data_IF_385444383447
#
_entry.id   IF_385444383447
#
_cell.length_a   1.000
_cell.length_b   1.000
_cell.length_c   1.000
_cell.angle_alpha   90.00
_cell.angle_beta   90.00
_cell.angle_gamma   90.00
#
_symmetry.space_group_name_H-M   'P 1'
#
loop_
_entity.id
_entity.type
_entity.pdbx_description
1 polymer ?
#
# COMPACT_ATOMS: atom_id res chain seq x y z
N UNK A 1 21.59 -40.04 -6.82
CA UNK A 1 20.58 -40.10 -6.38
C UNK A 1 20.78 -40.39 -4.67
N UNK A 2 20.27 -38.96 -4.41
CA UNK A 2 20.83 -38.87 -2.75
C UNK A 2 19.44 -37.95 -2.61
N UNK A 3 18.98 -38.06 -1.91
CA UNK A 3 17.32 -37.96 -1.19
C UNK A 3 17.65 -36.37 -0.29
N UNK A 4 16.74 -35.62 -1.04
CA UNK A 4 16.21 -34.23 -0.47
C UNK A 4 15.20 -34.10 -0.43
N UNK A 5 14.82 -34.97 0.46
CA UNK A 5 13.14 -34.71 1.45
C UNK A 5 13.73 -34.37 2.40
N UNK A 6 14.85 -34.05 3.24
CA UNK A 6 15.27 -34.37 4.71
C UNK A 6 15.76 -32.94 5.38
N UNK A 7 15.39 -31.78 4.22
CA UNK A 7 15.50 -30.34 4.46
C UNK A 7 14.10 -29.29 5.37
N UNK A 8 12.99 -30.21 4.89
CA UNK A 8 12.00 -29.47 5.51
C UNK A 8 11.10 -29.66 6.20
N UNK A 9 11.45 -30.70 7.26
CA UNK A 9 10.46 -31.27 7.98
C UNK A 9 11.32 -30.60 9.42
N UNK A 10 12.64 -29.59 9.39
CA UNK A 10 13.28 -29.17 10.83
C UNK A 10 12.58 -27.98 10.93
N UNK A 11 11.57 -27.57 10.66
CA UNK A 11 10.99 -26.14 11.14
C UNK A 11 10.01 -26.18 12.04
N UNK A 12 9.76 -27.48 12.25
CA UNK A 12 8.04 -27.31 13.04
C UNK A 12 7.85 -27.99 14.39
N UNK A 13 9.08 -28.10 14.90
CA UNK A 13 9.00 -28.35 16.76
C UNK A 13 9.56 -26.90 17.49
N UNK A 14 8.27 -26.40 17.08
CA UNK A 14 8.54 -24.87 18.65
C UNK A 14 7.90 -25.43 19.41
N UNK A 15 8.07 -25.55 20.28
CA UNK A 15 8.24 -26.06 21.94
C UNK A 15 6.07 -25.40 22.21
N UNK A 16 5.60 -26.18 22.79
CA UNK A 16 3.83 -26.02 22.77
C UNK A 16 4.03 -25.81 24.59
N UNK A 17 4.20 -24.56 24.62
CA UNK A 17 3.97 -23.78 25.83
C UNK A 17 2.76 -23.42 25.62
N UNK A 18 1.62 -22.73 26.47
CA UNK A 18 0.29 -22.54 26.21
C UNK A 18 0.18 -20.99 25.57
N UNK A 19 0.34 -20.67 23.99
CA UNK A 19 -0.05 -19.39 23.96
C UNK A 19 -0.85 -19.20 24.83
N UNK A 20 -0.79 -17.47 25.36
CA UNK A 20 -1.89 -16.76 25.62
C UNK A 20 -3.15 -16.71 24.41
N UNK A 21 -4.40 -16.13 24.93
CA UNK A 21 -5.36 -16.37 24.54
C UNK A 21 -5.43 -15.43 22.56
N UNK A 22 -4.94 -15.12 22.08
CA UNK A 22 -3.84 -14.55 21.00
C UNK A 22 -3.93 -15.10 20.09
N UNK A 23 -5.33 -15.07 18.99
CA UNK A 23 -5.80 -15.84 18.09
C UNK A 23 -5.76 -14.69 17.37
N UNK A 24 -5.41 -14.67 16.07
CA UNK A 24 -5.93 -13.75 15.23
C UNK A 24 -7.18 -13.11 15.00
N UNK A 25 -7.24 -12.09 14.39
CA UNK A 25 -8.87 -11.95 14.41
C UNK A 25 -9.38 -12.10 12.74
N UNK A 26 -10.76 -12.71 13.21
CA UNK A 26 -11.42 -12.96 12.39
C UNK A 26 -11.77 -12.02 11.52
N UNK A 27 -12.22 -12.25 10.07
CA UNK A 27 -12.76 -11.37 9.37
C UNK A 27 -14.52 -10.73 9.85
N UNK A 28 -15.16 -11.87 10.86
CA UNK A 28 -16.54 -12.14 11.16
C UNK A 28 -15.84 -10.81 12.55
N UNK A 29 -14.85 -10.95 13.06
CA UNK A 29 -14.81 -9.73 14.32
C UNK A 29 -14.42 -8.56 13.43
N UNK A 30 -13.81 -8.29 12.30
CA UNK A 30 -13.85 -7.46 11.92
C UNK A 30 -14.73 -6.59 11.41
N UNK A 31 -15.82 -7.46 10.57
CA UNK A 31 -16.98 -6.77 10.60
C UNK A 31 -18.01 -6.13 11.16
N UNK A 32 -18.07 -7.31 12.45
CA UNK A 32 -18.67 -7.08 14.14
C UNK A 32 -17.79 -5.54 14.38
N UNK A 33 -16.84 -5.09 14.28
CA UNK A 33 -16.26 -4.12 15.07
C UNK A 33 -16.27 -2.94 14.25
N UNK A 34 -16.58 -2.75 12.95
CA UNK A 34 -17.16 -1.69 11.97
C UNK A 34 -18.74 -1.55 12.05
N UNK A 35 -19.13 -2.69 12.29
CA UNK A 35 -20.95 -2.12 12.89
C UNK A 35 -20.97 -1.75 14.22
N UNK A 36 -20.02 -1.71 14.64
CA UNK A 36 -20.33 -1.27 16.35
C UNK A 36 -20.51 -2.29 17.10
N UNK A 37 -20.37 -3.56 17.17
CA UNK A 37 -20.44 -4.62 17.78
C UNK A 37 -19.08 -5.16 17.99
N UNK A 38 -18.75 -5.53 18.82
CA UNK A 38 -17.11 -5.97 19.75
C UNK A 38 -17.44 -7.58 20.25
N UNK A 39 -16.25 -8.25 19.54
CA UNK A 39 -16.11 -9.14 20.26
C UNK A 39 -15.16 -9.34 21.70
N UNK A 40 -15.55 -10.72 22.59
CA UNK A 40 -14.39 -10.19 23.48
C UNK A 40 -13.16 -10.37 23.95
N UNK A 41 -12.56 -10.73 22.14
CA UNK A 41 -11.46 -11.06 21.31
C UNK A 41 -10.76 -9.51 21.10
N UNK A 42 -11.69 -9.01 20.15
CA UNK A 42 -11.67 -7.61 19.61
C UNK A 42 -10.86 -6.69 20.56
N UNK A 43 -11.91 -6.68 21.58
CA UNK A 43 -11.94 -5.99 22.94
C UNK A 43 -10.77 -5.94 23.71
N UNK A 44 -10.52 -7.35 24.07
CA UNK A 44 -9.51 -7.66 24.67
C UNK A 44 -7.29 -7.21 23.80
N UNK A 45 -7.92 -6.86 22.53
CA UNK A 45 -6.57 -6.27 22.07
C UNK A 45 -6.02 -4.73 21.84
N UNK A 46 -7.19 -3.94 22.13
CA UNK A 46 -7.24 -2.85 22.31
C UNK A 46 -7.80 -2.42 24.01
N UNK A 47 -8.10 -3.10 24.45
CA UNK A 47 -8.23 -2.74 26.23
C UNK A 47 -6.97 -2.26 26.35
N UNK A 48 -7.01 -1.17 26.90
CA UNK A 48 -6.09 -0.59 27.49
C UNK A 48 -5.89 0.45 29.05
N UNK A 49 -5.08 -0.27 29.68
CA UNK A 49 -4.93 0.35 31.17
C UNK A 49 -4.81 1.92 31.58
N UNK A 50 -4.90 2.18 31.91
CA UNK A 50 -4.62 3.56 32.49
C UNK A 50 -2.71 4.18 31.91
N UNK A 51 -2.07 2.99 32.63
CA UNK A 51 -0.55 3.03 32.06
C UNK A 51 -0.50 2.71 30.24
N UNK A 52 -1.07 2.85 29.77
CA UNK A 52 -1.24 2.40 28.10
C UNK A 52 -2.01 4.19 27.82
N UNK A 53 -1.74 5.47 28.53
CA UNK A 53 -1.57 6.26 27.55
C UNK A 53 -0.86 6.52 26.71
N UNK A 54 -0.93 7.82 25.72
CA UNK A 54 -0.42 8.57 25.13
C UNK A 54 0.68 9.43 25.56
N UNK A 55 1.80 9.26 25.06
CA UNK A 55 2.97 10.08 25.77
C UNK A 55 3.77 10.81 24.69
N UNK A 56 3.79 10.98 23.90
CA UNK A 56 4.27 11.65 22.83
C UNK A 56 3.67 11.34 21.72
N UNK A 57 3.67 12.10 20.36
CA UNK A 57 3.48 12.17 18.96
C UNK A 57 4.43 12.80 18.23
N UNK A 58 5.43 11.99 17.93
CA UNK A 58 6.70 12.53 17.18
C UNK A 58 5.72 12.61 15.35
N UNK A 59 6.67 13.10 14.42
CA UNK A 59 6.20 13.51 13.29
C UNK A 59 7.76 14.29 12.71
N UNK A 60 7.88 12.97 11.84
CA UNK A 60 9.06 12.87 11.06
C UNK A 60 8.69 13.45 9.62
N UNK A 61 9.22 14.21 8.21
CA UNK A 61 9.74 13.90 7.38
C UNK A 61 11.40 13.98 6.65
N UNK A 62 11.53 12.66 6.14
CA UNK A 62 12.64 12.59 6.12
C UNK A 62 12.79 12.01 4.43
N UNK A 63 14.01 12.54 3.98
CA UNK A 63 14.41 11.66 2.72
C UNK A 63 16.12 11.82 2.14
N UNK A 64 16.21 12.24 1.24
CA UNK A 64 17.47 12.24 0.17
C UNK A 64 17.18 13.42 0.05
N UNK A 65 18.42 14.15 -0.79
CA UNK A 65 18.53 14.91 -1.49
C UNK A 65 18.32 14.92 -3.18
N UNK A 66 18.48 13.66 -3.19
CA UNK A 66 18.69 13.11 -4.82
C UNK A 66 17.37 12.87 -4.73
N UNK A 67 16.84 13.33 -6.43
CA UNK A 67 15.79 13.16 -6.88
C UNK A 67 15.76 11.50 -7.94
N UNK A 68 15.27 10.96 -7.75
CA UNK A 68 14.80 9.39 -7.81
C UNK A 68 14.22 9.11 -9.08
N UNK A 69 13.22 9.71 -9.58
CA UNK A 69 12.17 9.16 -10.16
C UNK A 69 11.16 10.46 -10.69
N UNK A 70 11.28 10.32 -11.99
CA UNK A 70 10.35 10.90 -13.20
C UNK A 70 8.89 10.25 -12.90
N UNK A 71 8.31 11.27 -13.00
CA UNK A 71 6.22 10.21 -12.89
C UNK A 71 5.42 10.46 -14.84
N UNK A 72 4.71 9.95 -14.96
CA UNK A 72 3.94 10.68 -16.00
C UNK A 72 3.18 11.93 -15.84
N UNK A 73 3.60 12.85 -16.99
CA UNK A 73 3.23 14.36 -17.45
C UNK A 73 4.20 15.38 -16.30
N UNK A 74 4.81 14.85 -15.35
CA UNK A 74 5.99 15.62 -14.85
C UNK A 74 7.61 15.87 -15.99
N UNK A 75 7.84 16.78 -15.62
CA UNK A 75 9.44 17.26 -16.64
C UNK A 75 10.47 16.91 -15.79
N UNK A 76 9.92 17.19 -14.13
CA UNK A 76 11.66 16.93 -13.51
C UNK A 76 10.46 16.10 -12.18
N UNK A 77 12.03 15.30 -11.91
CA UNK A 77 12.54 14.55 -11.14
C UNK A 77 11.64 14.91 -9.87
N UNK A 78 10.83 13.74 -8.40
CA UNK A 78 10.77 13.84 -7.63
C UNK A 78 11.81 14.11 -6.68
N UNK A 79 11.71 14.37 -5.27
CA UNK A 79 12.47 14.12 -4.10
C UNK A 79 11.77 13.26 -3.26
N UNK A 80 12.11 12.21 -3.03
CA UNK A 80 11.39 10.98 -2.44
C UNK A 80 11.39 11.62 -0.94
N UNK A 81 10.34 11.78 0.13
CA UNK A 81 10.45 11.75 1.07
C UNK A 81 9.27 10.94 1.94
N UNK A 82 10.20 10.49 2.78
CA UNK A 82 9.19 9.17 3.53
C UNK A 82 8.37 10.22 5.25
N UNK A 83 7.05 10.30 5.06
CA UNK A 83 6.69 11.07 6.32
C UNK A 83 6.01 10.02 7.49
N UNK A 84 6.89 10.21 8.51
CA UNK A 84 6.72 9.08 9.51
C UNK A 84 6.16 9.41 10.98
N UNK A 85 4.85 9.16 11.37
CA UNK A 85 4.30 9.42 12.59
C UNK A 85 4.31 8.17 13.38
N UNK A 86 5.00 8.61 14.79
CA UNK A 86 4.96 8.06 16.08
C UNK A 86 4.56 8.08 17.16
N UNK A 87 3.80 7.48 17.45
CA UNK A 87 2.96 7.43 18.53
C UNK A 87 3.45 6.33 19.87
N UNK A 88 3.71 7.65 21.08
CA UNK A 88 4.47 6.71 22.09
C UNK A 88 3.80 6.43 23.46
N UNK A 89 3.37 5.55 24.17
CA UNK A 89 2.72 5.00 25.35
C UNK A 89 3.28 5.05 26.37
N UNK A 90 2.73 4.84 27.46
CA UNK A 90 3.47 4.85 28.99
C UNK A 90 3.98 4.14 28.95
N UNK A 91 3.74 3.00 28.95
CA UNK A 91 3.91 1.29 29.40
C UNK A 91 5.49 1.41 28.26
N UNK A 92 5.88 1.71 27.57
CA UNK A 92 6.86 1.79 26.38
C UNK A 92 6.32 1.06 25.25
N UNK A 93 5.40 1.28 24.84
CA UNK A 93 5.04 0.36 23.09
C UNK A 93 5.08 1.87 22.78
N UNK A 94 5.29 1.29 21.17
CA UNK A 94 5.08 2.56 20.15
C UNK A 94 4.18 1.99 18.99
N UNK A 95 3.78 3.22 17.98
CA UNK A 95 3.01 2.67 16.91
C UNK A 95 3.85 3.62 15.57
N UNK A 96 3.70 3.09 14.64
CA UNK A 96 4.63 3.54 13.61
C UNK A 96 3.73 3.52 12.43
N UNK A 97 3.23 4.75 12.29
CA UNK A 97 3.03 4.48 10.08
C UNK A 97 4.35 5.38 9.16
N UNK A 98 4.06 5.06 7.91
CA UNK A 98 4.86 6.18 7.27
C UNK A 98 3.57 6.32 6.29
N UNK A 99 3.81 7.18 5.54
CA UNK A 99 2.71 7.93 4.62
C UNK A 99 2.80 8.97 3.27
N UNK A 100 2.70 8.73 2.49
CA UNK A 100 3.45 9.72 1.09
C UNK A 100 2.67 10.85 0.77
N UNK A 101 2.80 11.89 0.45
CA UNK A 101 2.50 12.88 -0.28
C UNK A 101 2.37 12.81 -1.15
N UNK A 102 1.27 12.77 -1.77
CA UNK A 102 1.97 12.19 -4.08
C UNK A 102 2.13 13.64 -4.12
N UNK A 103 1.70 14.78 -3.92
CA UNK A 103 1.72 16.08 -4.09
C UNK A 103 3.44 17.10 -4.34
N UNK A 104 3.51 16.16 -2.77
CA UNK A 104 4.84 17.19 -3.13
C UNK A 104 6.16 16.80 -2.46
N UNK A 105 6.06 15.37 -1.95
CA UNK A 105 7.13 14.24 -1.23
C UNK A 105 6.99 14.24 0.27
N UNK A 106 6.53 15.31 1.10
CA UNK A 106 6.16 15.73 1.90
C UNK A 106 4.87 15.84 2.54
N UNK A 107 4.42 15.63 3.93
CA UNK A 107 3.41 16.61 4.39
C UNK A 107 3.72 18.29 4.22
N UNK A 108 2.48 18.69 4.02
CA UNK A 108 2.22 20.22 4.12
C UNK A 108 2.38 20.71 5.04
N UNK A 109 2.72 22.33 5.45
CA UNK A 109 2.32 22.40 6.63
C UNK A 109 0.92 22.34 6.83
N UNK A 110 -0.20 22.13 6.02
CA UNK A 110 -1.49 22.15 6.77
C UNK A 110 -1.68 21.23 7.10
N UNK A 111 -1.26 19.81 6.36
CA UNK A 111 -1.16 18.31 7.09
C UNK A 111 -0.64 18.47 8.51
N UNK A 112 0.64 19.27 8.72
CA UNK A 112 1.22 19.27 9.74
C UNK A 112 0.38 20.02 10.86
N UNK A 113 -0.35 20.59 10.71
CA UNK A 113 -1.13 21.90 11.20
C UNK A 113 -2.74 21.16 11.69
N UNK A 114 -2.65 20.49 10.76
CA UNK A 114 -4.03 18.96 11.03
C UNK A 114 -3.82 17.97 11.93
N UNK A 115 -2.28 17.20 12.17
CA UNK A 115 -1.92 16.41 12.72
C UNK A 115 -1.71 17.40 14.18
N UNK A 116 -1.05 18.44 14.39
CA UNK A 116 -1.31 19.37 15.56
C UNK A 116 -2.61 19.10 16.28
N UNK A 117 -3.35 19.68 15.77
CA UNK A 117 -4.83 19.65 16.41
C UNK A 117 -5.80 18.05 16.45
N UNK A 118 -5.28 17.75 15.47
CA UNK A 118 -5.50 15.90 16.10
C UNK A 118 -4.80 15.29 17.19
N UNK A 119 -3.43 15.81 17.50
CA UNK A 119 -2.79 15.26 18.81
C UNK A 119 -3.46 16.20 19.85
N UNK A 120 -3.80 16.80 20.26
CA UNK A 120 -4.45 17.63 21.03
C UNK A 120 -6.05 16.88 21.29
N UNK A 121 -6.12 16.48 20.25
CA UNK A 121 -8.03 15.89 20.88
C UNK A 121 -7.22 13.76 21.58
N UNK A 122 -6.60 13.52 20.71
CA UNK A 122 -5.95 12.48 21.36
C UNK A 122 -5.72 12.38 22.66
N UNK A 123 -4.94 13.45 23.21
CA UNK A 123 -4.80 13.27 24.64
C UNK A 123 -6.32 13.16 25.43
N UNK A 124 -7.19 13.59 24.83
CA UNK A 124 -8.68 13.62 25.38
C UNK A 124 -9.44 11.86 25.35
N UNK A 125 -8.94 11.25 23.78
CA UNK A 125 -9.31 10.08 23.57
C UNK A 125 -9.12 8.99 24.73
N UNK A 126 -9.97 8.57 25.51
CA UNK A 126 -9.71 7.11 26.53
C UNK A 126 -9.70 5.81 25.49
N UNK A 127 -9.51 5.68 23.90
CA UNK A 127 -9.46 4.65 23.40
C UNK A 127 -8.45 4.66 22.57
N UNK A 128 -7.55 3.69 22.10
CA UNK A 128 -6.40 3.76 21.13
C UNK A 128 -7.02 2.22 20.17
N UNK A 129 -8.50 1.86 20.13
CA UNK A 129 -9.06 0.73 19.37
C UNK A 129 -8.89 2.00 17.89
N UNK A 130 -8.03 1.38 16.67
CA UNK A 130 -8.23 2.07 15.33
C UNK A 130 -9.75 2.63 14.57
N UNK A 131 -10.39 1.58 15.06
CA UNK A 131 -11.92 1.84 14.47
C UNK A 131 -12.47 2.95 15.36
N UNK A 132 -12.70 2.54 16.57
CA UNK A 132 -13.53 3.52 17.28
C UNK A 132 -12.83 4.80 16.94
N UNK A 133 -11.46 5.38 17.41
CA UNK A 133 -10.40 6.96 17.34
C UNK A 133 -11.25 7.28 15.63
N UNK A 134 -10.90 5.95 14.56
CA UNK A 134 -11.66 6.83 13.19
C UNK A 134 -13.07 7.14 13.57
N UNK A 135 -13.92 6.65 13.94
CA UNK A 135 -15.61 7.11 14.19
C UNK A 135 -15.12 8.18 14.55
N UNK A 136 -14.71 8.66 15.92
CA UNK A 136 -14.51 9.83 16.49
C UNK A 136 -13.74 10.44 15.86
N UNK A 137 -12.79 10.35 14.96
CA UNK A 137 -12.36 11.74 14.02
C UNK A 137 -13.28 12.02 13.51
N UNK A 138 -13.81 11.65 12.56
CA UNK A 138 -14.51 12.33 11.37
C UNK A 138 -16.11 12.58 11.99
N UNK A 139 -16.25 12.24 13.34
CA UNK A 139 -17.18 13.02 13.74
C UNK A 139 -16.53 14.29 14.43
N UNK A 140 -15.61 14.53 14.92
CA UNK A 140 -15.30 15.76 15.79
C UNK A 140 -14.30 16.67 14.59
N UNK A 141 -13.47 16.07 13.21
CA UNK A 141 -13.02 16.58 12.34
C UNK A 141 -13.32 16.16 11.03
N UNK A 142 -14.69 16.59 10.86
CA UNK A 142 -15.66 16.04 9.11
C UNK A 142 -14.94 16.61 7.66
N UNK A 143 -13.91 17.32 7.93
CA UNK A 143 -12.77 17.66 7.07
C UNK A 143 -11.33 17.67 7.13
N UNK A 144 -11.03 16.58 8.04
CA UNK A 144 -9.97 15.96 7.97
C UNK A 144 -9.67 15.20 6.73
N UNK A 145 -8.04 15.34 6.25
CA UNK A 145 -7.73 15.03 4.88
C UNK A 145 -7.51 13.16 5.50
N UNK A 146 -7.61 12.51 4.47
CA UNK A 146 -7.46 11.07 4.38
C UNK A 146 -6.25 10.88 4.51
N UNK A 147 -5.00 10.70 4.51
CA UNK A 147 -3.87 10.85 4.49
C UNK A 147 -3.52 11.11 5.89
N UNK A 148 -4.00 12.16 6.47
CA UNK A 148 -3.92 12.36 8.11
C UNK A 148 -4.20 11.17 8.97
N UNK A 149 -5.86 10.76 8.51
CA UNK A 149 -6.45 9.63 9.42
C UNK A 149 -5.67 8.50 9.32
N UNK A 150 -5.46 8.25 7.83
CA UNK A 150 -4.61 7.31 7.70
C UNK A 150 -2.99 7.18 8.36
N UNK A 151 -2.68 8.22 8.55
CA UNK A 151 -1.45 8.15 9.48
C UNK A 151 -1.80 7.89 10.77
N UNK A 152 -2.64 8.17 11.35
CA UNK A 152 -3.36 7.64 12.53
C UNK A 152 -3.62 6.49 12.43
N UNK A 153 -4.41 5.70 12.05
CA UNK A 153 -5.41 4.59 11.67
C UNK A 153 -3.86 3.34 11.71
N UNK A 154 -3.17 3.79 10.88
CA UNK A 154 -2.22 2.87 10.70
C UNK A 154 -0.99 2.64 11.68
N UNK A 155 -0.76 3.61 12.26
CA UNK A 155 0.20 3.69 13.55
C UNK A 155 -0.85 2.90 15.12
N UNK A 156 -2.27 3.17 14.82
CA UNK A 156 -2.45 2.37 15.95
C UNK A 156 -3.00 1.20 15.73
N UNK A 157 -2.86 0.77 14.38
CA UNK A 157 -2.72 -0.74 14.15
C UNK A 157 -1.33 -1.77 14.17
N UNK A 158 -0.46 -0.85 14.10
CA UNK A 158 1.26 -1.43 14.11
C UNK A 158 0.98 -1.41 15.82
N UNK A 159 0.84 -0.31 16.33
CA UNK A 159 0.72 -0.28 18.27
C UNK A 159 -0.08 -1.40 18.59
N UNK A 160 -1.08 -1.81 18.09
CA UNK A 160 -1.78 -3.05 18.49
C UNK A 160 -1.48 -4.59 18.30
N UNK A 161 -0.66 -4.44 17.17
CA UNK A 161 0.46 -5.48 16.46
C UNK A 161 1.23 -5.67 17.26
N UNK A 162 2.15 -4.45 18.00
CA UNK A 162 2.90 -4.81 18.68
C UNK A 162 2.76 -4.99 19.68
N UNK A 163 1.72 -4.54 20.57
CA UNK A 163 1.40 -5.01 21.95
C UNK A 163 0.84 -6.33 22.04
N UNK A 164 0.17 -6.67 20.96
CA UNK A 164 -0.28 -8.12 20.69
C UNK A 164 1.39 -9.23 20.43
N UNK A 165 2.37 -8.67 20.02
CA UNK A 165 3.95 -9.77 19.91
C UNK A 165 3.48 -10.15 18.23
N UNK A 166 2.16 -9.58 18.02
CA UNK A 166 2.13 -10.29 16.08
C UNK A 166 2.99 -9.25 15.38
N UNK A 167 2.90 -10.04 13.73
CA UNK A 167 3.30 -8.88 12.57
C UNK A 167 1.90 -9.19 12.16
N UNK A 168 1.56 -7.43 11.96
CA UNK A 168 0.01 -7.43 11.41
C UNK A 168 -0.50 -7.87 10.55
N UNK A 169 0.09 -8.76 9.27
CA UNK A 169 -0.18 -9.25 8.79
C UNK A 169 -1.17 -10.80 9.38
N UNK A 170 -0.82 -10.95 10.65
CA UNK A 170 -0.89 -12.31 11.44
C UNK A 170 -2.45 -11.94 12.41
N UNK A 171 -2.24 -10.56 13.03
CA UNK A 171 -3.21 -10.10 13.60
C UNK A 171 -4.53 -9.83 12.49
N UNK A 172 -4.32 -9.29 11.11
CA UNK A 172 -5.46 -9.50 10.48
C UNK A 172 -5.98 -10.51 10.15
N UNK A 173 -5.33 -12.06 10.68
CA UNK A 173 -6.17 -13.31 9.73
C UNK A 173 -5.47 -13.35 8.91
N UNK A 174 -4.36 -12.88 8.44
CA UNK A 174 -4.22 -14.26 6.84
C UNK A 174 -3.53 -15.03 6.96
N UNK A 175 -3.45 -15.61 5.90
CA UNK A 175 -3.09 -17.32 5.64
C UNK A 175 -2.04 -17.23 4.64
N UNK A 176 -1.32 -15.99 4.17
CA UNK A 176 -0.36 -15.76 3.10
C UNK A 176 0.96 -15.20 3.66
N UNK A 177 1.62 -14.96 3.50
CA UNK A 177 3.31 -14.47 3.83
C UNK A 177 3.58 -13.56 2.68
N UNK A 178 3.39 -13.85 1.49
CA UNK A 178 4.26 -13.86 0.14
C UNK A 178 3.25 -13.46 -0.65
N UNK A 179 3.39 -12.73 -1.51
CA UNK A 179 3.04 -12.26 -2.80
C UNK A 179 3.75 -12.39 -4.04
N UNK A 180 3.46 -12.69 -5.57
CA UNK A 180 4.24 -11.55 -6.25
C UNK A 180 4.56 -10.73 -6.51
N UNK A 181 5.58 -10.10 -7.27
CA UNK A 181 5.66 -8.75 -7.22
C UNK A 181 5.55 -8.06 -9.10
N UNK A 182 5.25 -6.63 -8.99
CA UNK A 182 5.60 -6.75 -10.65
C UNK A 182 6.00 -5.02 -10.01
N UNK A 183 7.68 -5.15 -10.97
CA UNK A 183 8.46 -4.11 -11.04
C UNK A 183 7.55 -2.83 -11.23
N UNK A 184 7.12 -1.53 -10.69
CA UNK A 184 6.42 -0.51 -10.99
C UNK A 184 7.58 0.13 -11.89
N UNK A 185 7.65 0.62 -13.04
CA UNK A 185 8.86 1.46 -13.25
C UNK A 185 8.64 2.71 -13.45
N UNK A 186 9.35 3.82 -13.29
CA UNK A 186 9.56 5.08 -13.32
C UNK A 186 9.10 5.54 -14.89
N UNK A 187 8.88 6.98 -15.70
CA UNK A 187 8.71 6.77 -16.65
C UNK A 187 10.32 6.91 -17.43
N UNK A 188 10.31 6.70 -18.74
CA UNK A 188 11.50 6.78 -19.68
C UNK A 188 11.65 7.62 -20.90
N UNK A 189 12.17 8.25 -21.31
CA UNK A 189 12.36 9.06 -22.14
C UNK A 189 12.59 8.38 -23.79
N UNK A 190 12.58 7.05 -23.72
CA UNK A 190 12.89 6.32 -24.76
C UNK A 190 12.60 4.78 -24.92
N UNK A 191 11.99 4.41 -25.87
CA UNK A 191 11.79 2.92 -25.96
C UNK A 191 12.98 1.78 -25.73
N UNK A 192 14.26 2.09 -26.08
CA UNK A 192 15.14 1.27 -25.71
C UNK A 192 15.51 1.12 -24.04
N UNK A 193 15.16 2.48 -23.49
CA UNK A 193 15.28 2.58 -21.62
C UNK A 193 14.28 1.35 -21.14
N UNK A 194 13.04 1.43 -21.65
CA UNK A 194 11.92 0.45 -20.95
C UNK A 194 12.75 -0.96 -21.10
N UNK A 195 13.13 -1.07 -22.53
CA UNK A 195 13.57 -2.70 -22.65
C UNK A 195 14.64 -3.22 -21.92
N UNK A 196 16.06 -1.99 -21.73
CA UNK A 196 16.67 -2.07 -20.75
C UNK A 196 16.59 -2.13 -18.86
N UNK A 197 15.39 -1.19 -18.97
CA UNK A 197 14.73 -1.39 -17.30
C UNK A 197 14.25 -3.16 -17.30
N UNK A 198 13.14 -3.59 -17.65
CA UNK A 198 12.88 -4.67 -17.61
C UNK A 198 13.95 -6.15 -17.80
N UNK A 199 14.85 -5.48 -18.68
CA UNK A 199 16.16 -6.68 -18.98
C UNK A 199 16.91 -6.44 -17.25
N UNK A 200 16.96 -5.43 -16.65
CA UNK A 200 17.60 -5.54 -15.64
C UNK A 200 17.07 -5.42 -14.44
N UNK A 201 15.41 -5.69 -14.31
CA UNK A 201 14.94 -5.96 -13.06
C UNK A 201 14.71 -7.16 -13.20
N UNK A 202 14.19 -8.21 -13.85
CA UNK A 202 14.56 -9.31 -14.34
C UNK A 202 15.35 -10.10 -13.74
N UNK A 203 17.00 -9.60 -13.49
CA UNK A 203 18.12 -10.07 -13.13
C UNK A 203 17.49 -10.11 -11.41
N UNK A 204 16.55 -9.42 -11.22
CA UNK A 204 16.50 -9.25 -9.63
C UNK A 204 15.45 -10.18 -9.27
N UNK A 205 14.65 -11.07 -9.98
CA UNK A 205 13.65 -11.84 -10.29
C UNK A 205 12.52 -11.72 -10.63
N UNK A 206 12.40 -10.43 -10.69
CA UNK A 206 10.76 -9.86 -11.48
C UNK A 206 10.47 -10.57 -12.13
N UNK A 207 9.09 -10.69 -12.38
CA UNK A 207 8.74 -11.23 -13.88
C UNK A 207 7.71 -10.60 -14.50
N UNK A 208 7.13 -9.64 -13.72
CA UNK A 208 6.04 -9.08 -14.26
C UNK A 208 6.45 -7.40 -13.72
N UNK A 209 5.96 -6.32 -15.29
CA UNK A 209 6.68 -5.09 -15.39
C UNK A 209 5.59 -4.09 -15.31
N UNK A 210 5.50 -3.04 -14.87
CA UNK A 210 4.10 -1.64 -14.99
C UNK A 210 5.05 -1.05 -15.73
N UNK A 211 4.74 -0.11 -16.84
CA UNK A 211 5.50 0.74 -17.63
C UNK A 211 4.20 1.90 -17.25
N UNK A 212 4.86 3.30 -16.58
CA UNK A 212 4.21 4.19 -16.72
C UNK A 212 4.51 5.40 -18.13
N UNK A 213 3.54 5.73 -18.75
CA UNK A 213 3.75 5.35 -19.94
C UNK A 213 3.69 7.41 -20.99
N UNK A 214 3.33 7.45 -22.42
CA UNK A 214 3.46 8.92 -22.32
C UNK A 214 2.38 9.66 -22.48
N UNK A 215 1.48 9.25 -22.46
CA UNK A 215 0.07 9.62 -22.68
C UNK A 215 -0.09 10.13 -24.40
N UNK A 216 0.81 9.49 -25.30
CA UNK A 216 0.68 9.49 -26.60
C UNK A 216 0.23 8.32 -27.19
N UNK A 217 -0.95 8.13 -27.76
CA UNK A 217 -1.71 6.91 -28.28
C UNK A 217 -0.90 6.23 -29.54
N UNK A 218 0.27 7.46 -30.21
CA UNK A 218 1.55 6.56 -31.02
C UNK A 218 2.36 6.14 -30.82
N UNK A 219 3.11 7.01 -29.56
CA UNK A 219 4.31 6.21 -28.57
C UNK A 219 4.28 5.02 -28.35
N UNK A 220 3.13 5.14 -27.09
CA UNK A 220 2.12 3.94 -26.54
C UNK A 220 1.89 3.04 -27.09
N UNK A 221 1.37 2.86 -28.32
CA UNK A 221 1.29 1.56 -29.25
C UNK A 221 2.56 1.31 -29.83
N UNK A 222 3.66 1.96 -30.38
CA UNK A 222 4.72 1.42 -30.18
C UNK A 222 5.74 0.85 -29.21
N UNK A 223 5.30 1.43 -28.05
CA UNK A 223 6.33 0.35 -26.61
C UNK A 223 5.39 -0.94 -26.29
N UNK A 224 3.79 -1.53 -26.66
CA UNK A 224 3.28 -2.19 -26.80
C UNK A 224 3.40 -3.24 -27.45
N UNK A 225 3.99 -2.63 -29.05
CA UNK A 225 4.41 -3.61 -30.24
C UNK A 225 5.76 -4.15 -30.21
N UNK A 226 6.88 -3.37 -29.49
CA UNK A 226 8.00 -3.49 -29.15
C UNK A 226 8.49 -4.22 -27.83
N UNK A 227 7.72 -4.20 -27.12
CA UNK A 227 7.54 -5.30 -25.83
C UNK A 227 6.80 -6.59 -26.19
N UNK A 228 6.19 -6.86 -26.93
CA UNK A 228 5.30 -8.09 -27.51
C UNK A 228 6.78 -8.02 -28.54
N UNK A 229 7.23 -7.86 -29.30
CA UNK A 229 8.41 -8.32 -30.58
C UNK A 229 9.68 -8.62 -29.52
N UNK A 230 9.98 -8.12 -28.60
CA UNK A 230 10.84 -8.39 -27.84
C UNK A 230 11.00 -9.55 -26.75
N UNK A 231 9.75 -9.55 -26.32
CA UNK A 231 9.37 -10.43 -25.07
C UNK A 231 8.75 -11.51 -25.18
N UNK A 232 8.50 -11.80 -26.36
CA UNK A 232 7.29 -12.72 -27.05
C UNK A 232 7.54 -14.38 -26.85
N UNK A 233 8.71 -14.67 -26.28
CA UNK A 233 9.39 -15.65 -26.24
C UNK A 233 9.70 -15.92 -24.67
N UNK A 234 9.46 -14.75 -23.49
CA UNK A 234 10.26 -14.77 -22.38
C UNK A 234 8.83 -15.02 -21.87
N UNK A 235 9.30 -15.51 -20.12
CA UNK A 235 7.86 -15.57 -19.11
C UNK A 235 7.67 -14.50 -18.24
N UNK A 236 7.90 -13.36 -19.09
CA UNK A 236 7.17 -11.98 -18.54
C UNK A 236 6.44 -11.52 -18.84
N UNK A 237 5.47 -10.66 -17.79
CA UNK A 237 4.00 -10.25 -18.29
C UNK A 237 4.08 -8.82 -17.94
N UNK A 238 3.47 -7.93 -18.69
CA UNK A 238 3.58 -6.40 -18.88
C UNK A 238 2.42 -5.75 -18.09
N UNK A 239 2.43 -4.79 -17.97
CA UNK A 239 1.09 -3.52 -17.15
C UNK A 239 1.75 -2.51 -17.66
N UNK A 240 0.18 -2.04 -18.20
CA UNK A 240 0.27 -0.59 -18.71
C UNK A 240 -0.38 0.66 -18.11
N UNK A 241 0.12 1.59 -17.15
CA UNK A 241 -0.45 2.79 -16.43
C UNK A 241 -0.26 4.13 -17.46
N UNK A 242 -1.68 4.43 -17.45
CA UNK A 242 -2.02 5.83 -17.69
C UNK A 242 -2.34 6.98 -17.28
N UNK A 243 -2.50 6.64 -15.72
CA UNK A 243 -2.61 7.82 -14.88
C UNK A 243 -4.09 8.80 -15.26
N UNK A 244 -4.94 8.41 -15.93
CA UNK A 244 -6.10 8.74 -16.95
C UNK A 244 -5.85 9.91 -17.67
N UNK A 245 -4.42 9.08 -18.86
CA UNK A 245 -4.73 10.82 -19.67
C UNK A 245 -5.11 10.44 -20.65
N UNK A 246 -6.37 9.31 -21.57
CA UNK A 246 -6.67 9.08 -22.70
C UNK A 246 -8.59 9.32 -22.60
N UNK A 247 -8.99 9.65 -23.84
CA UNK A 247 -10.67 9.56 -24.22
C UNK A 247 -10.58 8.01 -24.10
N UNK A 248 -11.81 7.69 -24.65
CA UNK A 248 -12.68 6.10 -24.37
C UNK A 248 -11.61 5.72 -25.93
N UNK A 249 -11.67 6.72 -26.72
CA UNK A 249 -11.02 5.98 -28.22
C UNK A 249 -9.69 5.69 -28.52
N UNK A 250 -8.99 6.68 -27.50
CA UNK A 250 -7.35 6.22 -27.87
C UNK A 250 -7.29 5.08 -27.02
N UNK A 251 -7.85 4.81 -25.32
CA UNK A 251 -7.91 3.51 -24.93
C UNK A 251 -7.99 2.28 -25.40
N UNK A 252 -9.50 2.44 -26.29
CA UNK A 252 -9.99 1.42 -27.03
C UNK A 252 -8.79 0.92 -27.80
N UNK A 253 -8.47 1.84 -28.65
CA UNK A 253 -7.31 2.17 -29.57
C UNK A 253 -5.97 1.07 -29.26
N UNK A 254 -5.36 1.31 -28.00
CA UNK A 254 -4.05 0.92 -27.50
C UNK A 254 -4.25 -0.56 -26.78
N UNK A 255 -5.70 -0.57 -26.43
CA UNK A 255 -5.94 -2.03 -25.25
C UNK A 255 -6.34 -3.18 -26.74
N UNK A 256 -6.70 -2.56 -27.63
CA UNK A 256 -6.70 -3.42 -28.95
C UNK A 256 -5.25 -4.32 -29.21
N UNK A 257 -3.97 -3.16 -29.10
CA UNK A 257 -2.31 -3.64 -29.22
C UNK A 257 -2.30 -5.02 -28.50
N UNK A 258 -2.73 -4.84 -27.35
CA UNK A 258 -2.79 -5.34 -26.40
C UNK A 258 -2.97 -6.46 -26.62
N UNK A 259 -1.51 -7.94 -26.20
CA UNK A 259 -2.38 -9.14 -26.51
C UNK A 259 -2.23 -9.50 -25.02
N UNK A 260 -3.32 -10.83 -24.89
CA UNK A 260 -4.04 -10.90 -23.17
C UNK A 260 -2.89 -11.81 -22.79
N UNK A 261 -2.25 -12.56 -23.99
CA UNK A 261 -1.01 -13.87 -23.37
C UNK A 261 0.42 -13.01 -22.62
N UNK A 262 0.54 -11.81 -23.04
CA UNK A 262 1.69 -10.68 -22.64
C UNK A 262 0.92 -9.58 -21.18
N UNK A 263 0.09 -9.30 -21.34
CA UNK A 263 -0.43 -8.12 -20.97
C UNK A 263 -1.38 -8.25 -19.70
N UNK A 264 -0.87 -7.90 -18.09
CA UNK A 264 -2.20 -8.25 -17.39
C UNK A 264 -2.98 -7.22 -17.46
N UNK A 265 -3.21 -6.28 -17.46
CA UNK A 265 -4.04 -4.92 -17.28
C UNK A 265 -3.68 -3.84 -17.92
N UNK A 266 -4.65 -3.15 -18.41
CA UNK A 266 -4.30 -1.83 -18.76
C UNK A 266 -5.20 -0.91 -16.98
N UNK A 267 -4.01 -0.11 -16.39
CA UNK A 267 -4.54 0.81 -15.61
C UNK A 267 -5.01 2.30 -15.74
N UNK A 268 -6.03 2.63 -15.07
CA UNK A 268 -5.69 4.28 -15.37
C UNK A 268 -6.22 4.32 -16.69
N UNK A 269 -7.16 3.76 -17.57
CA UNK A 269 -6.72 4.60 -19.18
C UNK A 269 -8.02 5.84 -19.56
N UNK A 270 -8.79 5.72 -18.71
CA UNK A 270 -9.52 7.43 -18.58
C UNK A 270 -9.66 7.74 -17.21
N UNK A 271 -10.18 8.82 -16.98
CA UNK A 271 -10.48 9.44 -16.04
C UNK A 271 -11.85 7.85 -15.30
N UNK A 272 -11.07 8.24 -13.53
CA UNK A 272 -11.59 6.79 -13.34
C UNK A 272 -13.53 7.32 -12.86
N UNK A 273 -13.54 8.42 -12.70
CA UNK A 273 -15.00 8.51 -12.34
C UNK A 273 -16.27 8.37 -13.68
N UNK A 274 -15.80 7.93 -15.07
CA UNK A 274 -16.39 7.64 -15.90
C UNK A 274 -16.46 6.26 -16.03
N UNK A 275 -17.41 5.35 -15.32
CA UNK A 275 -17.90 4.18 -15.15
C UNK A 275 -18.52 3.39 -16.07
N UNK A 276 -19.52 4.34 -16.95
CA UNK A 276 -20.00 3.81 -18.03
C UNK A 276 -18.61 3.46 -19.30
N UNK A 277 -18.09 3.90 -19.48
CA UNK A 277 -17.02 4.37 -20.47
C UNK A 277 -16.13 2.78 -20.08
N UNK A 278 -15.88 2.86 -18.52
CA UNK A 278 -14.78 2.01 -18.16
C UNK A 278 -15.66 0.46 -18.05
N UNK A 279 -16.66 0.18 -18.34
CA UNK A 279 -17.81 -1.28 -18.92
C UNK A 279 -17.54 -1.14 -20.09
N UNK A 280 -18.08 -0.15 -20.90
CA UNK A 280 -17.44 -0.29 -22.68
C UNK A 280 -15.92 -0.37 -22.74
N UNK A 281 -14.82 -0.23 -22.06
CA UNK A 281 -13.35 -0.91 -21.85
C UNK A 281 -13.65 -2.34 -22.32
N UNK A 282 -14.19 -2.75 -20.66
CA UNK A 282 -14.24 -4.09 -20.33
C UNK A 282 -14.48 -5.21 -21.21
N UNK A 283 -16.16 -4.45 -21.77
CA UNK A 283 -16.70 -5.35 -22.90
C UNK A 283 -15.88 -5.66 -23.67
N UNK A 284 -14.83 -5.06 -24.81
CA UNK A 284 -14.90 -4.81 -25.85
C UNK A 284 -13.14 -5.37 -26.23
N UNK A 285 -12.47 -5.08 -24.38
CA UNK A 285 -11.00 -5.67 -24.72
C UNK A 285 -11.14 -6.75 -23.86
N UNK A 286 -9.60 -7.71 -24.35
CA UNK A 286 -9.37 -8.64 -23.71
C UNK A 286 -8.74 -8.69 -22.47
N UNK A 287 -7.65 -7.87 -22.40
CA UNK A 287 -6.91 -7.06 -21.32
C UNK A 287 -7.49 -6.40 -20.10
N UNK A 288 -7.44 -6.88 -18.71
CA UNK A 288 -8.10 -6.42 -17.99
C UNK A 288 -7.88 -5.14 -17.56
N UNK A 289 -9.11 -4.62 -17.03
CA UNK A 289 -9.17 -2.95 -16.93
C UNK A 289 -9.34 -2.30 -15.79
N UNK A 290 -8.47 -1.90 -14.90
CA UNK A 290 -8.33 -1.18 -13.51
C UNK A 290 -8.63 -0.15 -13.44
N UNK A 291 -8.96 0.74 -12.63
CA UNK A 291 -8.78 2.20 -12.65
C UNK A 291 -7.44 2.59 -11.90
N UNK A 292 -7.05 3.95 -11.96
CA UNK A 292 -6.03 4.72 -11.97
C UNK A 292 -5.98 4.89 -9.95
N UNK A 293 -7.25 4.55 -9.10
CA UNK A 293 -7.42 4.71 -7.86
C UNK A 293 -7.04 5.73 -7.15
N UNK A 294 -7.34 7.16 -7.73
CA UNK A 294 -7.18 8.25 -7.19
C UNK A 294 -8.57 8.77 -7.01
N UNK A 295 -9.58 8.12 -7.56
CA UNK A 295 -10.78 8.56 -7.13
C UNK A 295 -11.52 7.79 -6.19
N UNK A 296 -11.52 6.70 -5.81
CA UNK A 296 -11.77 5.55 -5.44
C UNK A 296 -11.28 6.19 -3.78
N UNK A 297 -12.31 6.58 -3.40
CA UNK A 297 -11.86 7.47 -1.24
C UNK A 297 -13.57 7.11 -0.78
N UNK A 298 -14.18 6.73 -1.35
CA UNK A 298 -15.38 6.64 -0.74
C UNK A 298 -15.95 4.81 -1.04
N UNK A 299 -17.05 4.06 0.04
CA UNK A 299 -17.43 3.01 -0.22
C UNK A 299 -18.99 3.14 -1.00
N UNK A 300 -19.40 4.23 -1.22
CA UNK A 300 -19.98 4.40 -1.89
C UNK A 300 -19.95 4.28 -3.53
N UNK A 301 -18.12 4.86 -3.85
CA UNK A 301 -17.75 5.03 -5.30
C UNK A 301 -17.50 3.21 -5.66
N UNK A 302 -17.01 2.71 -4.91
CA UNK A 302 -16.12 1.29 -5.31
C UNK A 302 -17.59 0.40 -5.33
N UNK A 303 -18.84 0.55 -4.39
CA UNK A 303 -20.12 0.11 -4.58
C UNK A 303 -20.72 0.11 -5.96
N UNK A 304 -20.49 1.63 -6.33
CA UNK A 304 -21.35 1.79 -7.92
C UNK A 304 -20.49 1.17 -9.06
N UNK A 305 -18.96 1.22 -8.86
CA UNK A 305 -18.48 0.90 -10.22
C UNK A 305 -18.70 -0.91 -9.73
N UNK A 306 -18.41 -1.12 -8.66
CA UNK A 306 -18.47 -3.23 -8.75
C UNK A 306 -20.35 -3.19 -8.77
N UNK A 307 -21.21 -2.49 -8.97
CA UNK A 307 -22.63 -2.26 -9.32
C UNK A 307 -22.43 -2.43 -10.85
N UNK A 308 -21.97 -1.09 -11.23
CA UNK A 308 -22.00 -1.04 -13.15
C UNK A 308 -21.00 -1.76 -13.39
N UNK A 309 -20.03 -2.57 -13.14
CA UNK A 309 -19.19 -4.17 -13.27
C UNK A 309 -17.85 -2.79 -14.53
N UNK A 310 -17.51 -1.95 -13.65
CA UNK A 310 -16.63 -1.09 -14.61
C UNK A 310 -15.58 -1.73 -14.96
N UNK A 311 -14.69 -2.53 -13.59
CA UNK A 311 -13.35 -3.04 -13.19
C UNK A 311 -13.46 -4.25 -13.30
N UNK A 312 -11.93 -5.16 -13.42
CA UNK A 312 -12.17 -6.22 -13.04
C UNK A 312 -11.24 -6.27 -11.77
N UNK A 313 -10.78 -4.76 -11.34
CA UNK A 313 -10.24 -4.95 -10.16
C UNK A 313 -10.34 -3.34 -9.57
N UNK A 314 -10.58 -2.96 -8.44
CA UNK A 314 -10.49 -1.85 -7.66
C UNK A 314 -9.35 -1.54 -7.11
N UNK A 315 -9.05 -0.76 -7.03
CA UNK A 315 -7.28 -0.01 -6.58
C UNK A 315 -7.50 0.78 -5.96
N UNK A 316 -6.46 1.30 -5.17
CA UNK A 316 -6.59 2.29 -4.15
C UNK A 316 -5.17 1.75 -3.14
N UNK A 317 -4.50 3.14 -2.93
CA UNK A 317 -3.69 3.25 -1.78
C UNK A 317 -4.31 3.67 -0.10
N UNK A 318 -3.65 2.30 1.11
CA UNK A 318 -4.09 2.66 2.47
C UNK A 318 -3.82 3.89 2.88
N UNK A 319 -2.93 4.62 2.48
CA UNK A 319 -2.69 6.02 2.71
C UNK A 319 -3.55 7.34 2.32
N UNK A 320 -4.46 6.77 1.32
CA UNK A 320 -5.13 7.57 0.59
C UNK A 320 -6.55 7.20 0.78
N UNK A 321 -6.95 6.64 1.26
CA UNK A 321 -8.21 5.90 1.69
C UNK A 321 -8.82 6.47 3.27
N UNK A 322 -7.91 6.84 3.96
CA UNK A 322 -8.05 7.38 5.36
C UNK A 322 -7.09 5.69 6.18
N UNK A 323 -6.81 4.83 5.55
CA UNK A 323 -5.71 3.70 6.55
C UNK A 323 -5.88 2.47 6.76
N UNK A 324 -6.06 1.68 6.97
CA UNK A 324 -6.37 0.47 7.23
C UNK A 324 -7.81 0.03 7.33
N UNK A 325 -8.49 0.98 8.50
CA UNK A 325 -9.81 0.73 8.70
C UNK A 325 -10.82 0.41 7.73
N UNK A 326 -10.96 2.04 7.19
CA UNK A 326 -11.41 2.13 5.97
C UNK A 326 -11.07 1.27 4.52
N UNK A 327 -9.81 0.84 4.29
CA UNK A 327 -9.25 -0.04 3.14
C UNK A 327 -10.10 -1.56 3.18
N UNK A 328 -10.05 -1.81 4.53
CA UNK A 328 -10.79 -3.37 4.67
C UNK A 328 -12.51 -3.42 4.68
N UNK A 329 -13.08 -1.76 5.06
CA UNK A 329 -14.00 -2.11 4.68
C UNK A 329 -14.20 -1.85 2.68
N UNK A 330 -13.72 -1.46 2.21
CA UNK A 330 -13.69 -1.02 0.81
C UNK A 330 -13.36 -2.50 0.66
N UNK A 331 -12.18 -3.54 0.83
CA UNK A 331 -11.93 -4.88 0.57
C UNK A 331 -13.20 -5.73 0.78
N UNK A 332 -14.19 -5.74 1.92
CA UNK A 332 -14.81 -6.55 2.16
C UNK A 332 -16.19 -6.17 0.87
N UNK A 333 -16.72 -4.82 0.55
CA UNK A 333 -17.31 -4.37 -0.36
C UNK A 333 -17.66 -5.11 -2.05
N UNK A 334 -15.72 -4.99 -1.72
CA UNK A 334 -15.02 -5.47 -3.33
C UNK A 334 -15.36 -7.07 -3.31
N UNK A 335 -14.55 -7.83 -2.24
CA UNK A 335 -15.71 -9.23 -2.05
C UNK A 335 -16.78 -9.72 -1.97
N UNK A 336 -17.32 -8.80 -1.30
CA UNK A 336 -19.28 -9.32 -1.72
C UNK A 336 -19.82 -9.20 -3.12
N UNK A 337 -19.14 -8.21 -3.96
CA UNK A 337 -19.04 -8.17 -5.60
C UNK A 337 -18.45 -9.14 -6.24
N UNK A 338 -17.62 -9.89 -5.53
CA UNK A 338 -17.18 -10.59 -6.53
C UNK A 338 -15.61 -9.94 -6.64
N UNK A 339 -15.14 -8.80 -6.65
CA UNK A 339 -14.31 -8.35 -7.57
C UNK A 339 -13.06 -7.71 -6.59
N UNK A 340 -11.78 -8.34 -7.19
CA UNK A 340 -10.47 -7.83 -6.24
C UNK A 340 -10.22 -6.79 -6.35
N UNK A 341 -8.95 -6.27 -4.86
CA UNK A 341 -8.94 -5.18 -4.99
C UNK A 341 -7.24 -5.33 -5.35
N UNK A 342 -6.52 -4.44 -5.98
CA UNK A 342 -4.88 -4.64 -6.39
C UNK A 342 -4.21 -3.16 -5.67
N UNK A 343 -4.11 -2.79 -4.41
CA UNK A 343 -3.69 -2.27 -4.29
C UNK A 343 -2.24 -1.22 -4.49
N UNK A 344 -2.29 -0.12 -4.66
CA UNK A 344 -1.22 1.11 -4.62
C UNK A 344 -0.35 0.44 -3.91
N UNK A 345 1.22 0.40 -4.32
CA UNK A 345 2.05 0.75 -3.13
C UNK A 345 3.31 1.43 -3.30
N UNK A 346 3.17 2.55 -4.56
CA UNK A 346 4.25 3.35 -4.71
C UNK A 346 4.55 4.46 -3.22
N UNK A 347 5.52 4.11 -2.91
CA UNK A 347 6.05 4.75 -1.41
C UNK A 347 7.22 4.14 -0.80
N UNK A 348 7.32 4.22 0.69
CA UNK A 348 8.52 3.78 1.03
C UNK A 348 8.41 2.83 1.89
N UNK A 349 9.24 2.09 2.43
CA UNK A 349 8.84 0.83 2.90
C UNK A 349 7.60 0.49 4.14
N UNK A 350 7.49 1.68 4.74
CA UNK A 350 6.44 1.61 5.80
C UNK A 350 4.81 1.30 4.91
N UNK A 351 4.86 2.45 3.72
CA UNK A 351 3.61 2.55 3.01
C UNK A 351 3.54 1.21 2.79
N UNK A 352 4.81 0.82 1.54
CA UNK A 352 4.56 -0.40 1.15
C UNK A 352 4.03 -1.83 2.48
N UNK A 353 4.71 -1.81 3.17
CA UNK A 353 4.54 -2.97 4.63
C UNK A 353 3.14 -2.65 4.89
N UNK A 354 2.29 -1.62 5.11
CA UNK A 354 0.83 -1.59 5.06
C UNK A 354 -0.16 -1.91 4.43
N UNK A 355 0.57 -1.67 2.78
CA UNK A 355 -1.05 -1.98 1.58
C UNK A 355 -0.19 -3.83 2.23
N UNK A 356 0.57 -4.15 1.92
CA UNK A 356 1.03 -5.59 1.75
C UNK A 356 0.51 -6.41 2.93
N UNK A 357 0.23 -5.54 4.16
CA UNK A 357 -0.27 -6.66 5.47
C UNK A 357 -2.38 -7.03 5.05
N UNK A 358 -2.58 -5.65 4.44
CA UNK A 358 -4.25 -5.73 3.98
C UNK A 358 -4.48 -6.28 2.44
N UNK A 359 -2.80 -6.53 1.46
CA UNK A 359 -3.55 -7.62 0.58
C UNK A 359 -2.98 -8.62 0.52
N UNK A 360 -2.31 -9.72 1.71
CA UNK A 360 -2.10 -10.47 2.70
C UNK A 360 -3.69 -11.18 3.50
N UNK A 361 -3.62 -10.09 3.89
CA UNK A 361 -5.28 -10.68 4.96
C UNK A 361 -6.46 -10.67 3.28
N UNK A 362 -5.99 -10.19 2.30
CA UNK A 362 -7.58 -10.49 1.05
C UNK A 362 -7.31 -11.51 0.55
N UNK A 363 -7.58 -12.42 0.27
CA UNK A 363 -7.37 -13.83 -0.73
C UNK A 363 -7.35 -13.39 -1.95
N UNK A 364 -8.46 -12.27 -2.66
CA UNK A 364 -8.87 -11.81 -3.70
C UNK A 364 -7.06 -11.03 -4.13
N UNK A 365 -6.77 -10.60 -3.94
CA UNK A 365 -5.30 -9.30 -4.43
C UNK A 365 -4.21 -10.50 -4.62
N UNK A 366 -3.62 -10.18 -5.81
CA UNK A 366 -2.78 -11.31 -6.64
C UNK A 366 -1.32 -10.74 -6.57
N UNK A 367 -1.54 -9.52 -6.53
CA UNK A 367 -0.06 -8.60 -7.14
C UNK A 367 0.35 -7.55 -5.93
N UNK A 368 1.42 -7.50 -5.89
CA UNK A 368 2.13 -6.80 -5.00
C UNK A 368 2.67 -5.59 -5.73
N UNK A 369 2.95 -4.18 -6.01
CA UNK A 369 3.42 -3.22 -6.29
C UNK A 369 4.79 -2.78 -5.98
N UNK A 370 6.05 -2.73 -6.46
CA UNK A 370 7.31 -2.38 -6.05
C UNK A 370 7.71 -1.17 -6.82
N UNK A 371 8.14 -0.31 -6.22
CA UNK A 371 8.40 0.93 -7.18
C UNK A 371 9.79 0.68 -7.37
N UNK A 372 10.17 1.09 -8.59
CA UNK A 372 11.50 1.41 -8.95
C UNK A 372 11.48 2.61 -9.30
N UNK A 373 13.29 3.23 -9.46
CA UNK A 373 14.27 2.31 -9.04
C UNK A 373 14.46 1.64 -7.53
N UNK A 374 14.69 0.19 -7.26
CA UNK A 374 14.75 -0.31 -5.74
C UNK A 374 16.07 -0.03 -5.05
N UNK A 375 15.17 0.61 -3.73
CA UNK A 375 16.48 1.24 -2.42
C UNK A 375 16.13 3.01 -2.55
N UNK A 376 15.31 3.24 -3.58
CA UNK A 376 14.88 4.57 -3.78
C UNK A 376 13.76 5.10 -2.29
N UNK A 377 13.55 4.28 -1.84
CA UNK A 377 11.97 4.09 -1.51
C UNK A 377 12.43 3.32 0.44
N UNK A 378 13.78 3.02 0.73
CA UNK A 378 13.95 2.19 1.39
C UNK A 378 15.29 2.99 2.75
N UNK A 379 15.16 4.22 2.24
CA UNK A 379 16.07 5.10 3.19
C UNK A 379 15.59 4.97 5.02
N UNK A 380 16.37 5.40 5.98
CA UNK A 380 15.93 5.51 7.19
C UNK A 380 15.41 4.60 7.99
N UNK A 381 15.23 2.99 6.91
CA UNK A 381 14.92 1.67 7.36
C UNK A 381 15.79 0.81 7.56
N UNK A 382 15.68 0.03 8.57
CA UNK A 382 17.00 -0.81 8.84
C UNK A 382 17.24 -2.05 7.87
N UNK A 383 15.36 -2.34 7.51
CA UNK A 383 14.77 -3.81 6.87
C UNK A 383 13.84 -3.00 6.23
N UNK A 384 14.10 -2.42 5.28
CA UNK A 384 13.05 -1.60 4.38
C UNK A 384 12.95 -2.49 3.26
N UNK A 385 14.04 -3.66 2.72
CA UNK A 385 13.48 -4.46 1.59
C UNK A 385 12.80 -5.64 1.67
N UNK A 386 11.80 -5.66 1.36
CA UNK A 386 10.74 -7.08 1.32
C UNK A 386 10.93 -7.50 0.43
N UNK A 387 11.73 -7.47 -0.73
CA UNK A 387 11.92 -8.93 -2.07
C UNK A 387 12.55 -9.49 -1.18
N UNK A 388 12.39 -10.95 -1.32
CA UNK A 388 13.03 -11.86 -0.93
C UNK A 388 12.74 -13.42 -1.94
N UNK A 389 13.98 -13.61 -2.09
CA UNK A 389 13.19 -14.94 -3.61
C UNK A 389 12.53 -14.51 -4.65
N UNK A 390 12.48 -13.64 -5.01
CA UNK A 390 11.63 -13.14 -6.02
C UNK A 390 10.14 -13.07 -5.42
N UNK A 391 10.04 -13.14 -4.86
CA UNK A 391 8.45 -12.90 -3.72
C UNK A 391 8.67 -11.64 -2.79
N UNK A 392 7.48 -10.79 -2.54
CA UNK A 392 7.67 -10.14 -1.88
C UNK A 392 6.86 -10.59 -0.45
N UNK A 393 7.50 -10.34 0.24
CA UNK A 393 7.43 -11.58 2.16
C UNK A 393 7.16 -10.00 3.10
N UNK A 394 5.74 -10.58 3.57
CA UNK A 394 5.96 -9.86 5.18
C UNK A 394 6.39 -10.00 6.16
N UNK A 395 7.22 -8.73 6.49
CA UNK A 395 7.75 -8.76 7.45
C UNK A 395 7.90 -9.16 8.83
N UNK A 396 8.89 -10.06 9.60
CA UNK A 396 8.91 -11.11 10.62
C UNK A 396 8.23 -10.54 12.11
N UNK A 397 8.69 -9.09 11.71
CA UNK A 397 8.60 -8.50 13.38
C UNK A 397 6.95 -8.06 13.72
N UNK A 398 7.01 -7.40 14.69
CA UNK A 398 5.93 -6.80 15.07
C UNK A 398 5.14 -5.67 14.91
N UNK A 399 3.53 -5.40 14.55
CA UNK A 399 2.93 -4.26 13.92
C UNK A 399 3.33 -4.29 12.52
N UNK A 400 4.51 -3.31 11.59
CA UNK A 400 4.61 -3.34 10.44
C UNK A 400 5.66 -4.22 10.15
N UNK A 401 6.54 -4.74 11.36
CA UNK A 401 7.64 -5.09 11.34
C UNK A 401 8.83 -4.30 10.49
N UNK A 402 8.76 -3.19 9.89
CA UNK A 402 9.82 -2.20 9.38
C UNK A 402 10.36 -1.32 10.96
N UNK A 403 11.68 -1.47 10.92
CA UNK A 403 12.50 -0.84 11.99
C UNK A 403 13.06 0.28 11.45
N UNK A 404 12.53 1.44 12.00
CA UNK A 404 13.02 2.73 11.89
C UNK A 404 14.79 3.16 12.10
N UNK A 405 15.26 3.34 11.46
CA UNK A 405 16.93 3.77 11.92
C UNK A 405 16.83 5.26 12.99
N UNK A 406 16.65 5.14 14.12
CA UNK A 406 16.47 6.37 14.47
C UNK A 406 18.12 6.85 15.25
N UNK A 407 18.63 5.65 15.36
CA UNK A 407 20.08 6.45 15.36
C UNK A 407 20.34 6.92 14.27
N UNK A 408 20.45 7.00 13.31
CA UNK A 408 20.82 7.42 11.98
C UNK A 408 20.20 8.65 11.55
N UNK A 409 18.64 8.79 12.18
CA UNK A 409 18.01 10.18 11.89
C UNK A 409 18.75 10.73 13.16
N UNK A 410 19.02 10.12 14.27
CA UNK A 410 19.77 11.28 15.02
C UNK A 410 21.39 11.50 15.01
N UNK A 411 22.08 11.56 14.44
CA UNK A 411 23.18 11.23 13.62
C UNK A 411 23.03 12.61 12.62
N UNK A 412 21.86 12.61 11.91
CA UNK A 412 21.88 13.29 10.86
C UNK A 412 22.21 12.45 9.42
N UNK A 413 22.30 11.39 9.37
CA UNK A 413 22.80 10.48 8.31
C UNK A 413 21.33 10.70 7.12
N UNK A 414 20.83 11.38 7.33
CA UNK A 414 19.26 11.18 6.04
C UNK A 414 18.83 12.56 6.67
N UNK A 415 18.56 13.05 5.49
CA UNK A 415 17.83 14.36 5.40
C UNK A 415 16.58 14.73 6.31
N UNK A 416 16.41 15.23 7.35
CA UNK A 416 15.10 15.80 7.58
C UNK A 416 14.45 17.10 7.27
N UNK A 417 13.51 16.92 6.34
CA UNK A 417 12.84 18.78 5.73
C UNK A 417 12.18 19.14 6.85
N UNK A 418 11.25 18.22 8.02
CA UNK A 418 10.23 18.50 9.07
C UNK A 418 10.54 17.53 10.20
N UNK A 419 10.09 18.17 11.18
CA UNK A 419 9.75 17.36 12.82
C UNK A 419 8.72 18.57 13.33
N UNK A 420 8.12 17.27 13.80
CA UNK A 420 7.42 17.46 15.30
C UNK A 420 7.31 16.85 15.62
N UNK A 421 7.80 17.35 17.46
CA UNK A 421 7.18 16.68 18.61
C UNK A 421 6.41 17.38 19.39
N UNK A 422 5.60 16.55 20.19
CA UNK A 422 4.04 16.69 20.71
C UNK A 422 4.79 15.95 21.97
N UNK A 423 5.42 16.45 23.18
CA UNK A 423 4.69 16.03 24.50
C UNK A 423 3.70 16.13 25.15
N UNK A 424 2.95 15.01 25.61
CA UNK A 424 1.75 15.30 26.23
C UNK A 424 1.76 14.97 27.57
#
# INVERSE_FOLDING_TARGET
MADRSSAYLACSQRDSSPLSDESPLTAIELLAAFSGERTKHYESLFTFSEEFRVVSIDIYAIGTEETTARYSGREEPLKEVNNILRIKTADGFEGISGVDSYSEGQFSDEHLLELRGVAADFVALQSLDPVEVGTMLEKMRPDLSDSVSASIDIALWDLAARKAGLPLVQLLGAKRDSMEPYASLPFYDSLPEYVEAVEEYAKLGYKIFKFHVWGSIEEDVRLVELVQQVFADTPYRFMIDLEGAYDLQDALRLGRHMDEGLFVWLEGPIDDELLEQYGELRSKLAVQIIPAGYSIYSLEFIRQGAEAGAWDAGRFDVTTVGGISKALELMMIANDASMSIETQSWGHSLTQAANLHLMLANERTRYFEAPMPKGAFEFGMKNGNLLHGGRIVAPDGPGLGINVDWDGLAMAEFHVYSKLDLSL
#
